data_IF_058834522749
#
_entry.id   IF_058834522749
#
_cell.length_a   1.000
_cell.length_b   1.000
_cell.length_c   1.000
_cell.angle_alpha   90.00
_cell.angle_beta   90.00
_cell.angle_gamma   90.00
#
_symmetry.space_group_name_H-M   'P 1'
#
loop_
_entity.id
_entity.type
_entity.pdbx_description
1 polymer ?
#
# COMPACT_ATOMS: atom_id res chain seq x y z
N UNK A 1 -38.31 18.13 29.42
CA UNK A 1 -38.13 18.13 28.02
C UNK A 1 -37.10 17.75 27.40
N UNK A 2 -36.46 16.57 27.93
CA UNK A 2 -35.24 16.03 26.92
C UNK A 2 -35.72 15.64 25.64
N UNK A 3 -35.08 16.34 24.79
CA UNK A 3 -35.12 15.70 23.28
C UNK A 3 -34.06 14.87 22.98
N UNK A 4 -34.75 13.44 23.19
CA UNK A 4 -33.67 12.19 22.80
C UNK A 4 -33.58 12.30 21.20
N UNK A 5 -31.98 12.66 20.78
CA UNK A 5 -32.22 12.81 19.00
C UNK A 5 -31.14 11.64 19.16
N UNK A 6 -31.53 10.62 18.24
CA UNK A 6 -30.85 9.37 17.90
C UNK A 6 -29.79 9.32 17.24
N UNK A 7 -28.67 9.17 18.02
CA UNK A 7 -27.63 8.97 16.89
C UNK A 7 -27.89 7.40 16.61
N UNK A 8 -27.63 7.64 14.92
CA UNK A 8 -27.69 6.43 14.20
C UNK A 8 -26.22 5.71 14.61
N UNK A 9 -26.13 4.73 14.80
CA UNK A 9 -25.40 3.77 14.99
C UNK A 9 -24.36 3.55 13.31
N UNK A 10 -23.46 4.46 13.49
CA UNK A 10 -22.62 4.18 11.70
C UNK A 10 -22.00 2.80 11.83
N UNK A 11 -22.25 2.34 10.84
CA UNK A 11 -21.67 0.69 10.78
C UNK A 11 -19.86 1.21 10.71
N UNK A 12 -19.49 -0.29 11.71
CA UNK A 12 -17.80 0.13 11.53
C UNK A 12 -17.13 0.12 10.15
N UNK A 13 -16.56 1.75 9.62
CA UNK A 13 -15.81 1.64 8.73
C UNK A 13 -14.48 0.83 8.69
N UNK A 14 -14.49 -0.38 7.64
CA UNK A 14 -13.58 -1.48 7.36
C UNK A 14 -12.07 -0.82 6.71
N UNK A 15 -11.40 -0.07 8.32
CA UNK A 15 -10.28 1.05 7.85
C UNK A 15 -9.31 -0.15 7.43
N UNK A 16 -9.02 -0.58 6.35
CA UNK A 16 -7.77 -1.43 6.24
C UNK A 16 -7.51 -1.16 4.53
N UNK A 17 -5.72 -1.27 4.64
CA UNK A 17 -5.09 -1.09 3.44
C UNK A 17 -5.34 -2.84 2.50
N UNK A 18 -5.99 -2.63 0.88
CA UNK A 18 -5.98 -3.90 0.51
C UNK A 18 -5.28 -3.44 -1.10
N UNK A 19 -4.10 -4.36 -0.99
CA UNK A 19 -3.35 -4.23 -1.83
C UNK A 19 -2.38 -5.75 -2.40
N UNK A 20 -1.93 -5.81 -3.74
CA UNK A 20 -1.56 -7.20 -3.91
C UNK A 20 -0.16 -7.36 -4.42
N UNK A 21 0.64 -8.18 -3.77
CA UNK A 21 2.24 -8.10 -3.67
C UNK A 21 3.11 -9.73 -4.37
N UNK A 22 3.19 -9.47 -5.13
CA UNK A 22 3.53 -10.53 -6.09
C UNK A 22 2.21 -11.95 -6.47
N UNK A 23 1.23 -11.01 -6.92
CA UNK A 23 -0.17 -11.72 -6.89
C UNK A 23 -1.04 -12.01 -5.86
N UNK A 24 -0.20 -11.99 -4.26
CA UNK A 24 -0.91 -12.65 -3.22
C UNK A 24 -1.52 -11.16 -3.00
N UNK A 25 -2.56 -11.66 -2.06
CA UNK A 25 -3.51 -10.73 -1.64
C UNK A 25 -3.34 -10.38 -0.27
N UNK A 26 -2.84 -8.78 -0.16
CA UNK A 26 -2.48 -8.57 1.49
C UNK A 26 -3.43 -7.54 1.67
N UNK A 27 -4.23 -7.91 3.19
CA UNK A 27 -4.90 -6.98 3.96
C UNK A 27 -4.21 -6.29 5.19
N UNK A 28 -3.79 -4.77 5.66
CA UNK A 28 -3.52 -4.79 6.73
C UNK A 28 -4.59 -3.70 7.31
N UNK A 29 -4.73 -4.56 8.71
CA UNK A 29 -5.82 -3.55 9.47
C UNK A 29 -4.88 -2.00 10.56
N UNK A 30 -4.06 -2.71 10.53
CA UNK A 30 -3.37 -1.26 11.54
C UNK A 30 -1.66 -0.77 10.91
N UNK A 31 -2.34 -0.15 9.62
CA UNK A 31 -1.37 0.47 8.81
C UNK A 31 -0.69 1.78 9.64
N UNK A 32 0.59 2.16 9.68
CA UNK A 32 1.22 3.14 10.72
C UNK A 32 1.57 4.59 9.41
N UNK A 33 1.06 5.42 9.60
CA UNK A 33 1.28 6.61 9.03
C UNK A 33 2.69 6.56 8.09
N UNK A 34 3.71 6.29 8.74
CA UNK A 34 5.11 6.40 8.79
C UNK A 34 5.84 5.53 8.46
N UNK A 35 5.43 3.99 7.84
CA UNK A 35 5.92 3.03 7.15
C UNK A 35 5.78 3.06 5.28
N UNK A 36 6.74 3.08 5.18
CA UNK A 36 7.42 2.98 3.85
C UNK A 36 7.01 1.67 3.57
N UNK A 37 6.63 1.62 1.92
CA UNK A 37 6.70 0.10 1.03
C UNK A 37 7.83 -0.74 1.41
N UNK A 38 8.93 -0.04 1.33
CA UNK A 38 10.05 -0.83 1.54
C UNK A 38 9.93 -1.46 2.73
N UNK A 39 9.76 -0.75 4.27
CA UNK A 39 9.87 -1.08 5.18
C UNK A 39 8.65 -2.16 5.60
N UNK A 40 7.82 -1.86 4.98
CA UNK A 40 6.79 -3.31 4.80
C UNK A 40 6.83 -4.68 4.23
N UNK A 41 7.21 -4.22 3.04
CA UNK A 41 7.51 -5.80 2.11
C UNK A 41 9.01 -6.61 3.25
N UNK A 42 9.62 -5.24 3.83
CA UNK A 42 10.71 -6.26 4.42
C UNK A 42 10.53 -7.16 5.95
N UNK A 43 9.98 -6.04 6.43
CA UNK A 43 9.34 -6.02 8.15
C UNK A 43 8.53 -7.01 8.64
N UNK A 44 7.14 -6.33 7.56
CA UNK A 44 5.98 -7.24 8.24
C UNK A 44 5.94 -8.59 7.25
N UNK A 45 6.20 -8.85 5.62
CA UNK A 45 5.77 -10.00 4.47
C UNK A 45 7.21 -10.61 4.38
N UNK A 46 8.40 -10.14 5.19
CA UNK A 46 9.68 -11.06 4.84
C UNK A 46 10.08 -11.12 3.62
N UNK A 47 9.64 -10.33 2.46
CA UNK A 47 10.22 -10.03 1.25
C UNK A 47 11.40 -8.95 1.17
N UNK A 48 12.72 -9.65 1.37
CA UNK A 48 13.92 -8.98 1.34
C UNK A 48 14.40 -9.00 0.62
N UNK A 49 14.31 -9.09 -0.76
CA UNK A 49 14.43 -8.94 -2.49
C UNK A 49 14.78 -7.46 -2.48
N UNK A 50 14.01 -6.46 -1.95
CA UNK A 50 14.20 -5.34 -2.43
C UNK A 50 15.08 -4.57 -0.87
N UNK A 51 16.06 -3.93 -1.09
CA UNK A 51 17.25 -3.31 -0.58
C UNK A 51 16.99 -2.18 0.03
N UNK A 52 17.09 -1.85 1.67
CA UNK A 52 17.96 -0.42 2.00
C UNK A 52 19.03 -0.63 1.51
N UNK A 53 18.97 1.05 0.22
CA UNK A 53 20.61 1.41 0.30
C UNK A 53 20.98 2.92 0.54
N UNK A 54 20.19 3.83 -0.11
CA UNK A 54 20.45 5.46 0.65
C UNK A 54 18.77 5.85 1.49
N UNK A 55 17.94 5.64 1.22
CA UNK A 55 16.86 5.81 1.86
C UNK A 55 16.38 7.06 1.06
N UNK A 56 16.60 7.56 0.08
CA UNK A 56 16.35 9.26 -0.46
C UNK A 56 15.77 8.90 -2.10
N UNK A 57 15.97 7.45 -2.39
CA UNK A 57 15.60 7.09 -4.02
C UNK A 57 17.07 7.46 -4.59
N UNK A 58 17.92 8.07 -4.56
CA UNK A 58 18.92 8.39 -5.34
C UNK A 58 19.83 6.91 -6.15
N UNK A 59 20.04 5.93 -5.17
CA UNK A 59 20.25 4.44 -5.49
C UNK A 59 19.74 3.34 -6.55
N UNK A 60 18.60 3.50 -6.14
CA UNK A 60 17.88 2.45 -6.95
C UNK A 60 17.61 0.90 -6.38
N UNK A 61 18.44 0.58 -5.47
CA UNK A 61 18.47 -0.77 -4.87
C UNK A 61 16.67 -1.05 -4.14
N UNK A 62 15.74 -0.04 -3.77
CA UNK A 62 14.54 -0.82 -3.59
C UNK A 62 13.71 -0.82 -4.47
N UNK A 63 13.93 -0.46 -5.70
CA UNK A 63 13.17 -0.72 -7.07
C UNK A 63 12.00 -1.76 -7.20
N UNK A 64 10.81 -1.05 -7.09
CA UNK A 64 9.66 -2.29 -7.46
C UNK A 64 8.81 -1.91 -8.80
N UNK A 65 7.89 -2.76 -8.92
CA UNK A 65 7.50 -2.29 -9.94
C UNK A 65 5.65 -2.18 -9.49
N UNK A 66 4.82 -1.42 -9.74
CA UNK A 66 3.49 -0.72 -8.95
C UNK A 66 2.79 -0.86 -10.35
N UNK A 67 1.32 -1.68 -10.58
CA UNK A 67 0.40 -1.59 -11.39
C UNK A 67 -0.60 -0.92 -10.98
N UNK A 68 -1.61 -0.16 -11.28
CA UNK A 68 -2.61 0.10 -10.94
C UNK A 68 -3.87 0.83 -11.87
N UNK A 69 -4.83 0.59 -11.72
CA UNK A 69 -5.53 0.58 -12.61
C UNK A 69 -6.67 2.38 -12.55
N UNK A 70 -5.94 3.06 -13.33
CA UNK A 70 -6.23 4.79 -13.83
C UNK A 70 -7.71 5.00 -14.29
N UNK A 71 -8.41 4.04 -14.48
CA UNK A 71 -9.69 4.16 -15.33
C UNK A 71 -10.32 3.08 -15.28
N UNK A 72 -10.89 2.85 -14.20
CA UNK A 72 -12.05 1.33 -13.96
C UNK A 72 -13.01 0.95 -15.16
N UNK A 73 -13.18 2.17 -15.61
CA UNK A 73 -14.62 1.86 -16.96
C UNK A 73 -13.83 1.36 -17.79
N UNK A 74 -12.67 1.80 -18.26
CA UNK A 74 -12.04 1.22 -19.75
C UNK A 74 -10.85 0.06 -19.03
N UNK A 75 -10.62 0.00 -17.95
CA UNK A 75 -9.92 -1.17 -17.51
C UNK A 75 -8.02 -0.46 -17.87
N UNK A 76 -8.01 0.49 -18.22
CA UNK A 76 -6.80 0.89 -18.25
C UNK A 76 -5.87 0.56 -17.27
N UNK A 77 -4.57 0.04 -17.29
CA UNK A 77 -3.56 -0.54 -15.97
C UNK A 77 -2.41 0.58 -16.47
N UNK A 78 -2.18 1.38 -15.99
CA UNK A 78 -0.48 2.02 -15.71
C UNK A 78 0.83 1.20 -14.97
N UNK A 79 1.76 0.99 -15.33
CA UNK A 79 2.80 0.51 -14.57
C UNK A 79 4.06 1.12 -14.84
N UNK A 80 4.49 1.44 -13.32
CA UNK A 80 5.60 2.69 -13.35
C UNK A 80 6.78 1.83 -12.23
N UNK A 81 7.76 1.85 -12.57
CA UNK A 81 8.64 1.77 -11.70
C UNK A 81 8.58 3.02 -10.45
N UNK A 82 8.76 2.52 -9.08
CA UNK A 82 9.25 3.40 -8.02
C UNK A 82 9.64 3.00 -6.78
N UNK A 83 10.77 3.92 -6.61
CA UNK A 83 11.50 3.91 -5.38
C UNK A 83 10.66 3.27 -4.27
N UNK A 84 10.40 2.01 -3.25
CA UNK A 84 10.11 1.63 -2.16
C UNK A 84 10.47 3.01 -1.38
N UNK A 85 11.09 2.80 -0.65
CA UNK A 85 12.12 3.52 0.58
C UNK A 85 11.11 4.94 0.44
N UNK A 86 10.96 5.57 -0.65
CA UNK A 86 10.24 6.86 -0.69
C UNK A 86 8.30 6.79 -0.80
N UNK A 87 7.82 5.81 -1.20
CA UNK A 87 6.74 5.31 -0.96
C UNK A 87 5.70 5.14 -0.01
N UNK A 88 4.83 5.96 0.60
CA UNK A 88 3.99 5.35 1.64
C UNK A 88 3.48 4.26 1.70
N UNK A 89 3.25 3.56 2.48
CA UNK A 89 2.10 1.85 2.59
C UNK A 89 0.80 2.21 2.07
N UNK A 90 0.17 3.35 2.79
CA UNK A 90 -1.19 3.78 2.80
C UNK A 90 -1.57 4.50 0.80
N UNK A 91 -0.18 5.21 0.12
CA UNK A 91 -0.40 5.23 -0.81
C UNK A 91 -0.74 4.44 -2.25
N UNK A 92 -0.01 3.02 -1.39
CA UNK A 92 -0.68 1.56 -2.39
C UNK A 92 -1.14 0.72 -2.36
N UNK A 93 -2.98 1.47 -1.61
CA UNK A 93 -3.75 0.45 -1.58
C UNK A 93 -4.38 0.86 -3.05
N UNK A 94 -5.03 -0.34 -3.05
CA UNK A 94 -5.81 -1.01 -4.70
C UNK A 94 -4.65 -1.26 -6.06
N UNK A 95 -3.43 -1.28 -5.12
CA UNK A 95 -2.14 -1.69 -5.81
C UNK A 95 -1.76 -3.04 -6.10
N UNK A 96 -1.33 -3.25 -7.02
CA UNK A 96 -0.22 -4.58 -7.50
C UNK A 96 1.47 -4.03 -7.19
N UNK A 97 1.94 -5.02 -7.03
CA UNK A 97 3.22 -4.69 -6.38
C UNK A 97 3.79 -5.78 -7.29
N UNK A 98 4.83 -5.46 -7.61
CA UNK A 98 5.89 -6.75 -8.12
C UNK A 98 7.43 -6.54 -7.58
N UNK A 99 7.53 -6.98 -6.67
CA UNK A 99 9.31 -7.16 -6.26
C UNK A 99 9.58 -8.44 -6.92
N UNK A 100 11.37 -8.55 -6.35
CA UNK A 100 12.07 -9.73 -7.39
C UNK A 100 12.06 -10.48 -6.78
N UNK A 101 11.81 -11.16 -5.83
CA UNK A 101 10.95 -12.66 -5.32
C UNK A 101 10.56 -13.45 -6.43
#
# INVERSE_FOLDING_TARGET
MVKETTQQVIPPTIDYLLFYVNGKQVIEHNAEPDWTLLWYLRNKLNLTGSKLGCGEGGCGACTVLISQCINRHTGHLEHRTVNACLAPLCSVDGCHIVTVE
#
